data_IF_253383194343
#
_entry.id   IF_253383194343
#
_cell.length_a   1.000
_cell.length_b   1.000
_cell.length_c   1.000
_cell.angle_alpha   90.00
_cell.angle_beta   90.00
_cell.angle_gamma   90.00
#
_symmetry.space_group_name_H-M   'P 1'
#
loop_
_entity.id
_entity.type
_entity.pdbx_description
1 polymer ?
#
# COMPACT_ATOMS: atom_id res chain seq x y z
N UNK A 1 -95.24 -17.23 -11.53
CA UNK A 1 -95.34 -16.19 -10.84
C UNK A 1 -93.71 -15.79 -10.53
N UNK A 2 -93.33 -14.77 -10.96
CA UNK A 2 -93.03 -13.60 -10.48
C UNK A 2 -91.47 -13.92 -9.85
N UNK A 3 -90.51 -12.83 -10.40
CA UNK A 3 -90.25 -11.63 -10.59
C UNK A 3 -88.61 -11.27 -9.96
N UNK A 4 -88.00 -11.27 -10.33
CA UNK A 4 -87.78 -9.56 -11.23
C UNK A 4 -86.25 -9.20 -10.14
N UNK A 5 -85.86 -8.51 -11.64
CA UNK A 5 -85.48 -6.99 -10.97
C UNK A 5 -83.84 -7.59 -10.66
N UNK A 6 -82.82 -7.05 -11.56
CA UNK A 6 -82.22 -6.35 -12.01
C UNK A 6 -82.09 -4.67 -10.99
N UNK A 7 -81.05 -4.20 -10.74
CA UNK A 7 -80.51 -2.99 -10.60
C UNK A 7 -78.68 -2.79 -11.03
N UNK A 8 -78.25 -2.63 -12.11
CA UNK A 8 -77.35 -2.55 -12.62
C UNK A 8 -76.34 -1.05 -12.24
N UNK A 9 -75.82 -1.39 -11.32
CA UNK A 9 -74.72 -0.03 -10.65
C UNK A 9 -73.41 0.08 -11.40
N UNK A 10 -73.61 0.55 -12.57
CA UNK A 10 -72.37 1.44 -13.61
C UNK A 10 -71.87 2.46 -12.68
N UNK A 11 -70.82 1.48 -12.02
CA UNK A 11 -69.34 2.32 -11.97
C UNK A 11 -68.82 2.76 -12.70
N UNK A 12 -68.83 4.28 -13.15
CA UNK A 12 -67.90 4.57 -14.15
C UNK A 12 -67.26 4.80 -13.23
N UNK A 13 -65.98 4.46 -14.06
CA UNK A 13 -64.60 3.75 -14.11
C UNK A 13 -64.06 5.46 -14.31
N UNK A 14 -63.65 6.25 -13.29
CA UNK A 14 -62.95 7.68 -13.40
C UNK A 14 -62.31 7.52 -14.19
N UNK A 15 -61.54 7.41 -15.74
CA UNK A 15 -60.54 7.56 -16.11
C UNK A 15 -59.49 8.66 -15.50
N UNK A 16 -58.81 7.79 -14.80
CA UNK A 16 -57.20 9.08 -14.46
C UNK A 16 -56.63 9.52 -15.57
N UNK A 17 -56.83 11.28 -15.76
CA UNK A 17 -56.40 12.33 -16.41
C UNK A 17 -54.86 11.97 -16.86
N UNK A 18 -54.62 11.69 -18.06
CA UNK A 18 -53.14 11.23 -18.68
C UNK A 18 -52.31 12.99 -18.23
N UNK A 19 -52.44 13.68 -17.41
CA UNK A 19 -51.50 14.45 -17.07
C UNK A 19 -51.00 14.42 -15.72
N UNK A 20 -51.13 13.42 -14.97
CA UNK A 20 -50.96 12.91 -13.48
C UNK A 20 -49.92 12.01 -13.85
N UNK A 21 -49.50 11.21 -15.50
CA UNK A 21 -48.19 10.89 -15.62
C UNK A 21 -46.96 11.52 -14.84
N UNK A 22 -46.69 11.16 -13.85
CA UNK A 22 -45.38 11.62 -13.70
C UNK A 22 -44.25 11.29 -14.18
N UNK A 23 -43.68 12.79 -15.24
CA UNK A 23 -42.51 12.02 -15.92
C UNK A 23 -41.67 11.42 -15.07
N UNK A 24 -40.98 10.55 -15.35
CA UNK A 24 -39.72 9.61 -14.63
C UNK A 24 -39.06 11.16 -14.52
N UNK A 25 -39.13 11.28 -12.89
CA UNK A 25 -37.74 12.25 -12.52
C UNK A 25 -35.98 11.53 -12.89
N UNK A 26 -35.51 12.11 -14.14
CA UNK A 26 -34.09 11.60 -14.53
C UNK A 26 -33.43 11.64 -13.15
N UNK A 27 -33.30 11.06 -12.53
CA UNK A 27 -32.05 10.68 -11.38
C UNK A 27 -31.18 11.18 -11.74
N UNK A 28 -30.85 12.02 -11.41
CA UNK A 28 -29.62 13.22 -12.14
C UNK A 28 -28.61 12.12 -11.81
N UNK A 29 -27.72 11.89 -13.39
CA UNK A 29 -26.43 11.19 -13.63
C UNK A 29 -25.31 12.27 -12.35
N UNK A 30 -25.35 11.73 -11.64
CA UNK A 30 -24.75 12.09 -10.63
C UNK A 30 -23.43 12.09 -10.87
N UNK A 31 -22.56 12.87 -10.77
CA UNK A 31 -21.14 13.52 -11.38
C UNK A 31 -20.18 11.99 -11.39
N UNK A 32 -19.42 12.15 -12.18
CA UNK A 32 -18.28 10.88 -11.72
C UNK A 32 -17.16 11.70 -11.31
N UNK A 33 -17.24 12.84 -10.84
CA UNK A 33 -16.04 13.70 -10.02
C UNK A 33 -15.97 13.39 -9.13
N UNK A 34 -16.61 12.24 -8.04
CA UNK A 34 -16.63 12.25 -6.92
C UNK A 34 -15.43 10.73 -6.18
N UNK A 35 -15.25 9.87 -7.32
CA UNK A 35 -14.92 8.64 -7.22
C UNK A 35 -13.29 8.66 -7.19
N UNK A 36 -12.59 9.93 -7.42
CA UNK A 36 -11.26 10.65 -8.21
C UNK A 36 -10.14 11.15 -7.01
N UNK A 37 -10.65 11.09 -5.82
CA UNK A 37 -10.29 11.55 -5.14
C UNK A 37 -10.06 10.40 -3.63
N UNK A 38 -10.61 9.40 -3.64
CA UNK A 38 -10.83 8.23 -2.68
C UNK A 38 -9.17 7.32 -3.04
N UNK A 39 -9.50 7.45 -4.51
CA UNK A 39 -8.31 6.30 -4.64
C UNK A 39 -6.61 6.71 -4.41
N UNK A 40 -6.47 8.45 -4.93
CA UNK A 40 -5.38 9.07 -4.52
C UNK A 40 -5.13 8.97 -3.02
N UNK A 41 -5.71 9.25 -2.09
CA UNK A 41 -5.17 9.11 -0.33
C UNK A 41 -4.94 7.55 -0.40
N UNK A 42 -5.34 6.47 -0.69
CA UNK A 42 -5.69 5.20 -0.39
C UNK A 42 -3.99 4.95 -0.95
N UNK A 43 -3.87 5.02 -2.24
CA UNK A 43 -2.50 4.98 -3.31
C UNK A 43 -1.67 5.97 -1.88
N UNK A 44 -1.77 6.80 -1.58
CA UNK A 44 -0.81 7.58 -1.12
C UNK A 44 -0.80 7.09 0.53
N UNK A 45 -1.45 6.54 0.82
CA UNK A 45 -1.27 5.65 2.75
C UNK A 45 -0.95 4.70 1.98
N UNK A 46 -0.48 3.25 1.24
CA UNK A 46 -0.42 1.81 0.71
C UNK A 46 1.25 3.02 0.42
N UNK A 47 1.55 3.71 -0.41
CA UNK A 47 3.06 4.22 -0.34
C UNK A 47 4.01 4.76 1.19
N UNK A 48 3.01 5.38 1.91
CA UNK A 48 3.92 5.26 2.84
C UNK A 48 3.42 4.06 4.13
N UNK A 49 3.08 2.74 4.19
CA UNK A 49 3.16 1.92 4.63
C UNK A 49 4.45 0.71 4.21
N UNK A 50 4.95 1.31 3.03
CA UNK A 50 6.06 0.36 2.76
C UNK A 50 7.55 0.93 2.91
N UNK A 51 7.23 1.72 3.83
CA UNK A 51 8.96 2.45 4.59
C UNK A 51 9.33 2.07 5.57
N UNK A 52 9.36 0.92 6.44
CA UNK A 52 9.71 0.56 7.49
C UNK A 52 10.26 -0.49 6.84
N UNK A 53 11.99 0.11 7.02
CA UNK A 53 13.19 -0.84 6.58
C UNK A 53 14.12 -0.32 6.91
N UNK A 54 15.42 -0.68 7.46
CA UNK A 54 16.42 -0.44 7.86
C UNK A 54 17.04 -0.70 6.51
N UNK A 55 18.67 0.21 7.21
CA UNK A 55 19.21 0.62 5.80
C UNK A 55 20.47 0.29 6.63
N UNK A 56 21.75 -0.07 5.59
CA UNK A 56 23.21 -0.24 6.22
C UNK A 56 23.92 1.40 5.51
N UNK A 57 24.51 1.94 6.04
CA UNK A 57 24.72 2.91 5.64
C UNK A 57 27.09 2.81 6.14
N UNK A 58 28.02 3.94 5.50
CA UNK A 58 28.86 4.16 5.39
C UNK A 58 30.06 3.47 6.41
N UNK A 59 29.85 2.83 7.79
CA UNK A 59 30.96 2.21 8.59
C UNK A 59 30.65 1.15 8.14
N UNK A 60 30.14 0.38 7.19
CA UNK A 60 30.50 -0.93 6.74
C UNK A 60 30.87 -1.30 5.80
N UNK A 61 31.23 0.02 5.04
CA UNK A 61 31.96 0.06 4.03
C UNK A 61 33.30 -0.43 4.56
N UNK A 62 34.34 -1.23 3.67
CA UNK A 62 35.00 -2.44 4.19
C UNK A 62 35.31 -2.94 4.80
N UNK A 63 34.44 -2.89 6.10
CA UNK A 63 35.05 -3.92 6.95
C UNK A 63 33.59 -5.36 6.73
N UNK A 64 32.50 -5.03 6.12
CA UNK A 64 31.21 -6.17 5.61
C UNK A 64 31.70 -7.46 6.87
N UNK A 65 31.63 -6.87 8.24
CA UNK A 65 30.91 -7.96 9.28
C UNK A 65 29.81 -8.56 8.99
N UNK A 66 29.51 -10.00 8.97
CA UNK A 66 28.61 -10.44 8.50
C UNK A 66 27.55 -11.30 9.69
N UNK A 67 27.81 -10.24 11.17
CA UNK A 67 27.34 -10.64 12.40
C UNK A 67 25.15 -10.49 12.27
N UNK A 68 25.64 -9.46 11.20
CA UNK A 68 23.77 -8.61 10.97
C UNK A 68 23.17 -9.44 10.19
N UNK A 69 23.75 -10.25 9.65
CA UNK A 69 23.48 -11.58 8.79
C UNK A 69 22.83 -12.80 9.59
N UNK A 70 24.13 -12.93 10.22
CA UNK A 70 23.31 -14.12 10.76
C UNK A 70 22.25 -14.15 12.07
N UNK A 71 22.35 -13.09 12.07
CA UNK A 71 20.93 -12.78 12.98
C UNK A 71 19.49 -11.99 12.22
N UNK A 72 19.62 -12.25 10.91
CA UNK A 72 18.09 -11.83 10.44
C UNK A 72 17.23 -12.94 9.98
N UNK A 73 16.34 -12.95 10.51
CA UNK A 73 15.27 -14.09 10.94
C UNK A 73 14.80 -14.46 8.98
N UNK A 74 14.79 -13.15 8.28
CA UNK A 74 14.49 -13.27 7.01
C UNK A 74 15.18 -13.13 5.59
N UNK A 75 16.18 -13.04 6.25
CA UNK A 75 17.66 -13.47 5.63
C UNK A 75 17.86 -12.14 4.20
N UNK A 76 17.35 -11.30 4.91
CA UNK A 76 17.21 -9.56 3.80
C UNK A 76 18.53 -9.11 3.78
N UNK A 77 20.11 -8.90 4.54
CA UNK A 77 21.13 -8.81 4.32
C UNK A 77 22.29 -9.40 3.35
N UNK A 78 22.35 -8.71 2.23
CA UNK A 78 23.13 -9.41 1.65
C UNK A 78 24.27 -8.13 0.70
N UNK A 79 25.58 -9.16 0.36
CA UNK A 79 25.79 -10.18 -0.09
C UNK A 79 26.58 -10.68 0.70
N UNK A 80 26.40 -12.34 1.52
CA UNK A 80 26.88 -12.99 2.46
C UNK A 80 28.12 -13.57 2.30
N UNK A 81 28.92 -14.11 3.08
CA UNK A 81 29.98 -14.51 3.09
C UNK A 81 30.22 -15.92 2.01
N UNK A 82 29.88 -16.24 1.64
CA UNK A 82 28.95 -17.59 0.50
C UNK A 82 28.62 -17.34 -0.57
N UNK A 83 28.42 -15.89 -0.90
CA UNK A 83 27.98 -15.46 -2.20
C UNK A 83 29.14 -15.29 -2.76
N UNK A 84 29.33 -14.91 -4.53
CA UNK A 84 30.37 -14.78 -5.41
C UNK A 84 30.30 -13.18 -5.40
N UNK A 85 29.35 -12.43 -5.15
CA UNK A 85 29.10 -10.87 -5.02
C UNK A 85 30.05 -9.94 -3.76
N UNK A 86 30.33 -10.96 -3.24
CA UNK A 86 30.56 -10.45 -1.60
C UNK A 86 31.71 -9.98 -1.83
N UNK A 87 33.25 -10.34 -2.60
CA UNK A 87 34.20 -9.94 -3.24
C UNK A 87 33.98 -8.87 -3.76
N UNK A 88 32.91 -8.48 -4.63
CA UNK A 88 32.71 -7.25 -5.39
C UNK A 88 32.27 -6.02 -4.79
N UNK A 89 31.12 -6.60 -3.87
CA UNK A 89 30.82 -5.70 -3.28
C UNK A 89 31.66 -4.73 -2.45
N UNK A 90 31.30 -3.54 -1.78
CA UNK A 90 32.04 -2.37 -1.15
C UNK A 90 31.21 -2.85 0.18
N UNK A 91 30.55 -2.96 0.68
CA UNK A 91 29.39 -3.26 1.60
C UNK A 91 28.37 -4.28 1.60
N UNK A 92 27.71 -4.34 3.06
CA UNK A 92 26.40 -5.13 3.01
C UNK A 92 25.25 -4.29 2.03
N UNK A 93 24.30 -4.89 2.50
CA UNK A 93 22.76 -3.89 1.80
C UNK A 93 21.57 -4.54 2.35
N UNK A 94 20.68 -4.01 2.90
CA UNK A 94 19.06 -4.37 3.09
C UNK A 94 18.25 -4.31 2.21
N UNK A 95 17.61 -5.59 1.77
CA UNK A 95 16.40 -5.34 0.96
C UNK A 95 15.15 -4.76 1.36
N UNK A 96 15.16 -3.83 1.22
CA UNK A 96 13.66 -2.60 1.37
C UNK A 96 12.50 -3.36 1.43
N UNK A 97 11.99 -4.31 0.40
CA UNK A 97 11.09 -4.84 0.50
C UNK A 97 10.98 -6.04 1.34
N UNK A 98 11.97 -6.94 1.92
CA UNK A 98 12.34 -8.01 2.46
C UNK A 98 12.28 -7.76 4.30
N UNK A 99 12.47 -6.75 4.11
CA UNK A 99 12.77 -6.17 6.03
C UNK A 99 11.75 -5.84 6.51
N UNK A 100 11.42 -6.96 7.29
CA UNK A 100 10.49 -6.99 8.78
C UNK A 100 10.41 -5.79 9.53
N UNK A 101 11.40 -4.72 9.86
CA UNK A 101 12.36 -4.26 10.90
C UNK A 101 11.72 -4.44 12.20
N UNK A 102 12.19 -5.52 12.22
CA UNK A 102 12.15 -6.18 13.86
C UNK A 102 13.84 -5.58 14.24
N UNK A 103 14.31 -4.82 14.18
CA UNK A 103 15.69 -4.45 14.33
C UNK A 103 17.11 -5.39 15.29
N UNK A 104 16.81 -6.75 14.89
CA UNK A 104 18.07 -7.60 15.50
C UNK A 104 19.03 -6.98 15.05
N UNK A 105 18.79 -6.97 13.57
CA UNK A 105 20.85 -6.48 13.17
C UNK A 105 21.84 -5.62 14.10
N UNK A 106 20.71 -4.46 14.23
CA UNK A 106 21.13 -2.99 14.99
C UNK A 106 22.57 -3.62 16.21
N UNK A 107 21.69 -4.30 17.02
CA UNK A 107 22.98 -4.44 18.18
C UNK A 107 24.44 -5.36 17.93
N UNK A 108 23.63 -6.36 16.61
CA UNK A 108 24.56 -7.31 16.10
C UNK A 108 26.00 -6.65 15.24
N UNK A 109 25.75 -5.30 14.79
CA UNK A 109 26.19 -4.34 14.08
C UNK A 109 27.83 -4.02 15.04
N UNK A 110 28.70 -4.37 15.02
CA UNK A 110 29.83 -4.15 15.72
C UNK A 110 30.55 -2.18 15.32
N UNK A 111 30.21 -1.86 13.88
CA UNK A 111 30.73 -0.58 13.56
C UNK A 111 29.07 0.45 13.55
N UNK A 112 28.02 0.02 13.81
CA UNK A 112 27.13 1.16 14.29
C UNK A 112 26.52 1.24 12.55
N UNK A 113 26.40 0.73 11.44
CA UNK A 113 26.35 1.00 10.49
C UNK A 113 24.67 1.31 9.95
N UNK A 114 23.97 0.49 11.02
CA UNK A 114 22.38 0.18 10.64
C UNK A 114 21.62 0.85 11.44
N UNK A 115 20.42 1.73 10.76
CA UNK A 115 19.93 3.02 10.92
C UNK A 115 18.64 2.62 10.39
N UNK A 116 17.20 3.02 10.52
CA UNK A 116 16.07 2.94 10.17
C UNK A 116 16.18 4.26 9.19
N UNK A 117 14.67 4.30 8.01
CA UNK A 117 14.99 5.08 7.31
C UNK A 117 14.92 6.67 7.66
N UNK A 118 13.69 6.77 8.88
CA UNK A 118 13.68 7.99 9.72
C UNK A 118 14.50 8.48 10.28
N UNK A 119 15.84 7.79 11.14
CA UNK A 119 16.64 8.11 12.03
C UNK A 119 18.09 8.24 10.95
N UNK A 120 18.03 8.07 9.97
CA UNK A 120 19.38 8.16 8.66
C UNK A 120 19.87 9.31 9.07
N UNK A 121 21.11 9.76 9.67
CA UNK A 121 22.06 10.76 8.98
C UNK A 121 22.08 11.57 7.64
N UNK A 122 21.40 12.97 8.00
CA UNK A 122 21.77 13.27 6.40
C UNK A 122 22.55 13.36 5.64
N UNK A 123 23.76 13.27 5.78
CA UNK A 123 25.29 12.83 5.85
C UNK A 123 25.31 11.36 4.67
N UNK A 124 24.43 10.53 5.03
CA UNK A 124 24.53 9.14 4.58
C UNK A 124 22.93 9.15 3.94
N UNK A 125 21.69 10.15 3.34
CA UNK A 125 21.12 9.52 2.63
C UNK A 125 21.05 9.09 1.37
N UNK A 126 22.44 9.37 1.27
CA UNK A 126 22.86 8.66 -0.28
C UNK A 126 23.00 7.05 0.09
N UNK A 127 23.22 6.54 0.77
CA UNK A 127 22.73 5.14 1.27
C UNK A 127 21.60 4.30 1.22
N UNK A 128 20.28 5.07 1.42
CA UNK A 128 19.22 4.82 0.80
C UNK A 128 19.02 4.29 -0.19
N UNK A 129 19.52 5.38 -1.14
CA UNK A 129 19.39 4.94 -2.35
C UNK A 129 19.71 3.56 -2.70
N UNK A 130 21.38 3.59 -2.58
CA UNK A 130 22.10 2.68 -2.65
C UNK A 130 21.85 1.31 -2.57
N UNK A 131 21.36 0.94 -0.73
CA UNK A 131 20.82 0.15 -1.00
C UNK A 131 19.46 -0.57 -1.51
N UNK A 132 18.86 0.16 -2.27
CA UNK A 132 17.38 -0.02 -3.05
C UNK A 132 17.63 -0.70 -4.27
N UNK A 133 18.89 0.48 -4.98
CA UNK A 133 19.65 0.09 -6.33
C UNK A 133 20.17 -1.45 -6.18
N UNK A 134 20.87 -1.78 -4.96
CA UNK A 134 21.72 -3.58 -5.41
C UNK A 134 20.33 -4.19 -5.41
N UNK A 135 19.63 -4.15 -5.18
CA UNK A 135 18.45 -5.28 -5.88
C UNK A 135 17.49 -4.75 -6.96
N UNK A 136 17.88 -3.78 -7.86
CA UNK A 136 17.49 -3.52 -8.92
C UNK A 136 16.09 -2.20 -8.71
#
# INVERSE_FOLDING_TARGET
>A
MNNAVSAGSHVRGDAVPPSLALKPRELGRGSPTRRRREDGWLASITSMMSRVAYIICEPCVGTKDTACVDVCPVDCIHPRKDEPEFAAAEMLYIHPDECIDCGACVPACPVEAIFTLDETPQKWDAYIAKNREYYG
#
